data_IF_581029238002
#
_entry.id   IF_581029238002
#
_cell.length_a   1.000
_cell.length_b   1.000
_cell.length_c   1.000
_cell.angle_alpha   90.00
_cell.angle_beta   90.00
_cell.angle_gamma   90.00
#
_symmetry.space_group_name_H-M   'P 1'
#
loop_
_entity.id
_entity.type
_entity.pdbx_description
1 polymer ?
#
# COMPACT_ATOMS: atom_id res chain seq x y z
N UNK A 1 16.32 15.51 -1.32
CA UNK A 1 15.82 16.84 -1.75
C UNK A 1 16.83 17.73 -1.17
N UNK A 2 16.77 19.35 -1.66
CA UNK A 2 17.83 20.09 -1.06
C UNK A 2 16.45 21.62 -1.19
N UNK A 3 16.14 22.04 0.06
CA UNK A 3 15.19 23.15 -0.16
C UNK A 3 15.77 24.62 0.35
N UNK A 4 15.84 25.14 -0.35
CA UNK A 4 16.00 26.75 -0.47
C UNK A 4 15.48 27.39 -1.51
N UNK A 5 15.07 28.55 -1.36
CA UNK A 5 15.14 29.93 -2.96
C UNK A 5 16.32 30.71 -3.02
N UNK A 6 17.03 30.74 -2.57
CA UNK A 6 18.70 30.91 -2.26
C UNK A 6 19.48 30.03 -3.40
N UNK A 7 19.93 30.30 -4.67
CA UNK A 7 20.78 29.84 -5.38
C UNK A 7 22.37 29.35 -4.78
N UNK A 8 22.54 30.34 -3.94
CA UNK A 8 24.22 30.39 -3.02
C UNK A 8 23.74 29.10 -1.92
N UNK A 9 22.98 29.66 -1.34
CA UNK A 9 22.53 28.27 -0.37
C UNK A 9 22.46 27.18 -0.81
N UNK A 10 21.82 26.94 -2.28
CA UNK A 10 21.69 25.76 -2.90
C UNK A 10 22.94 25.12 -3.21
N UNK A 11 24.22 25.92 -4.22
CA UNK A 11 25.17 25.28 -4.27
C UNK A 11 25.58 24.77 -3.08
N UNK A 12 26.13 25.72 -1.80
CA UNK A 12 26.30 24.72 -1.14
C UNK A 12 26.05 23.56 -0.59
N UNK A 13 25.09 23.21 -0.88
CA UNK A 13 24.19 21.96 -0.55
C UNK A 13 24.44 20.86 -1.48
N UNK A 14 24.87 21.83 -2.88
CA UNK A 14 24.94 20.40 -3.78
C UNK A 14 26.35 20.08 -4.05
N UNK A 15 27.46 21.17 -3.76
CA UNK A 15 28.83 21.07 -3.49
C UNK A 15 29.30 19.62 -2.17
N UNK A 16 28.32 19.86 -0.96
CA UNK A 16 28.33 18.94 -0.36
C UNK A 16 27.36 17.85 -0.60
N UNK A 17 26.51 17.90 -1.16
CA UNK A 17 25.81 16.39 -1.83
C UNK A 17 25.95 15.95 -3.25
N UNK A 18 27.53 16.16 -3.63
CA UNK A 18 27.94 16.01 -4.46
C UNK A 18 27.67 14.33 -4.96
N UNK A 19 27.54 13.68 -6.51
CA UNK A 19 27.25 12.50 -6.63
C UNK A 19 25.89 11.74 -6.16
N UNK A 20 25.13 12.53 -5.25
CA UNK A 20 23.80 11.68 -4.80
C UNK A 20 22.65 12.26 -5.53
N UNK A 21 22.90 13.56 -6.59
CA UNK A 21 21.83 13.96 -7.98
C UNK A 21 20.49 13.84 -6.47
N UNK A 22 20.76 15.08 -5.95
CA UNK A 22 19.46 15.35 -5.28
C UNK A 22 18.61 16.17 -6.05
N UNK A 23 17.29 16.28 -5.42
CA UNK A 23 16.17 17.25 -6.40
C UNK A 23 16.37 18.39 -6.02
N UNK A 24 16.66 19.44 -6.20
CA UNK A 24 16.79 20.73 -6.20
C UNK A 24 15.40 21.35 -5.91
N UNK A 25 15.12 22.08 -4.51
CA UNK A 25 14.09 22.69 -4.53
C UNK A 25 14.06 24.05 -3.99
N UNK A 26 13.90 24.72 -4.72
CA UNK A 26 13.08 25.24 -6.33
C UNK A 26 13.12 26.16 -6.89
N UNK A 27 12.78 26.47 -8.13
CA UNK A 27 13.17 27.34 -9.39
C UNK A 27 11.61 27.95 -9.36
N UNK A 28 11.46 29.81 -8.81
CA UNK A 28 10.60 30.36 -9.32
C UNK A 28 10.76 31.41 -9.84
N UNK A 29 9.73 32.67 -10.17
CA UNK A 29 9.31 33.68 -11.25
C UNK A 29 10.80 34.32 -11.45
N UNK A 30 11.16 34.30 -9.79
CA UNK A 30 12.73 35.42 -9.35
C UNK A 30 14.02 35.19 -9.70
N UNK A 31 14.49 33.38 -9.46
CA UNK A 31 15.55 32.76 -9.11
C UNK A 31 15.33 31.59 -10.47
N UNK A 32 14.78 31.32 -11.74
CA UNK A 32 14.78 30.07 -12.30
C UNK A 32 15.89 29.96 -13.19
N UNK A 33 16.07 31.31 -13.40
CA UNK A 33 17.65 31.29 -14.52
C UNK A 33 19.29 30.60 -13.50
N UNK A 34 19.13 31.10 -12.46
CA UNK A 34 20.27 30.56 -11.28
C UNK A 34 20.14 29.28 -11.33
N UNK A 35 18.40 28.88 -10.31
CA UNK A 35 18.45 27.24 -10.20
C UNK A 35 18.50 26.36 -11.40
N UNK A 36 18.42 26.82 -12.88
CA UNK A 36 18.64 25.96 -14.00
C UNK A 36 19.77 26.17 -14.55
N UNK A 37 21.14 27.10 -14.26
CA UNK A 37 22.41 27.25 -13.92
C UNK A 37 22.55 26.00 -13.21
N UNK A 38 22.50 25.78 -12.34
CA UNK A 38 22.68 24.89 -10.60
C UNK A 38 22.37 23.23 -11.56
N UNK A 39 21.14 23.20 -11.85
CA UNK A 39 20.67 21.95 -12.11
C UNK A 39 21.41 21.43 -13.64
N UNK A 40 21.64 21.94 -14.52
CA UNK A 40 22.65 21.37 -15.25
C UNK A 40 24.14 21.20 -15.02
N UNK A 41 24.93 22.12 -14.21
CA UNK A 41 26.15 22.04 -13.59
C UNK A 41 26.06 20.62 -12.92
N UNK A 42 24.95 20.70 -12.36
CA UNK A 42 25.55 19.30 -11.13
C UNK A 42 24.99 18.60 -11.46
N UNK A 43 24.36 18.27 -12.77
CA UNK A 43 23.23 17.02 -13.46
C UNK A 43 22.10 16.75 -12.15
N UNK A 44 21.12 17.59 -11.68
CA UNK A 44 20.14 17.33 -10.61
C UNK A 44 19.15 17.86 -11.13
N UNK A 45 17.91 17.18 -11.03
CA UNK A 45 16.64 17.24 -11.20
C UNK A 45 16.19 18.68 -10.59
N UNK A 46 15.45 19.18 -11.06
CA UNK A 46 14.80 20.60 -10.66
C UNK A 46 13.18 20.55 -10.64
N UNK A 47 12.86 21.08 -9.18
CA UNK A 47 11.08 21.55 -8.78
C UNK A 47 11.36 22.96 -9.11
N UNK A 48 10.18 22.91 -9.88
CA UNK A 48 9.53 24.04 -10.79
C UNK A 48 8.13 24.67 -9.81
N UNK A 49 8.06 25.87 -9.11
CA UNK A 49 7.40 26.23 -7.72
C UNK A 49 6.61 27.62 -8.02
N UNK A 50 5.64 27.35 -8.43
CA UNK A 50 4.37 28.76 -8.85
C UNK A 50 3.02 28.42 -7.73
N UNK A 51 2.88 28.59 -6.64
CA UNK A 51 1.91 29.02 -5.81
C UNK A 51 0.87 29.21 -6.40
N UNK A 52 -0.76 28.48 -6.69
CA UNK A 52 -2.09 28.56 -6.81
C UNK A 52 -1.79 29.63 -8.27
N UNK A 53 -0.73 29.25 -9.22
CA UNK A 53 -0.45 30.08 -10.35
C UNK A 53 -0.28 28.48 -11.81
N UNK A 54 -1.52 28.02 -12.18
CA UNK A 54 -0.29 27.19 -13.07
C UNK A 54 -0.20 27.65 -14.30
N UNK A 55 -1.24 29.53 -14.86
CA UNK A 55 -0.37 29.71 -16.13
C UNK A 55 0.99 30.08 -15.47
N UNK A 56 1.58 30.67 -14.57
CA UNK A 56 3.42 30.88 -14.46
C UNK A 56 3.95 29.61 -14.27
N UNK A 57 2.99 28.08 -14.15
CA UNK A 57 3.88 27.07 -13.46
C UNK A 57 4.40 26.55 -14.88
N UNK A 58 3.31 26.74 -15.69
CA UNK A 58 3.57 26.48 -17.27
C UNK A 58 4.60 27.07 -17.92
N UNK A 59 4.49 28.64 -17.84
CA UNK A 59 5.49 29.30 -18.80
C UNK A 59 7.04 28.94 -17.76
N UNK A 60 6.93 28.94 -16.63
CA UNK A 60 8.49 28.46 -16.42
C UNK A 60 8.50 27.03 -16.30
N UNK A 61 7.84 26.04 -16.86
CA UNK A 61 8.30 24.83 -17.24
C UNK A 61 8.81 24.83 -18.63
N UNK A 62 8.02 25.67 -19.45
CA UNK A 62 8.43 25.51 -20.86
C UNK A 62 9.70 26.23 -21.04
N UNK A 63 9.81 27.78 -20.26
CA UNK A 63 11.31 28.33 -19.97
C UNK A 63 12.21 27.43 -19.50
N UNK A 64 12.55 26.76 -18.65
CA UNK A 64 13.28 25.76 -18.47
C UNK A 64 14.30 24.88 -19.22
N UNK A 65 12.72 24.27 -19.82
CA UNK A 65 13.00 23.15 -20.88
C UNK A 65 13.63 23.67 -21.81
N UNK A 66 13.79 24.70 -22.55
CA UNK A 66 14.47 26.17 -23.86
C UNK A 66 15.37 26.08 -23.25
N UNK A 67 15.55 26.09 -21.92
CA UNK A 67 17.20 26.59 -20.99
C UNK A 67 17.97 25.20 -21.20
N UNK A 68 17.50 24.17 -21.44
CA UNK A 68 17.86 22.77 -21.24
C UNK A 68 18.03 21.51 -20.20
N UNK A 69 16.85 22.03 -18.83
CA UNK A 69 16.49 20.78 -17.97
C UNK A 69 15.50 20.26 -18.37
N UNK A 70 15.92 19.22 -18.49
CA UNK A 70 14.66 18.35 -18.69
C UNK A 70 13.86 17.49 -17.72
N UNK A 71 15.20 17.37 -16.77
CA UNK A 71 14.48 16.79 -15.56
C UNK A 71 13.50 17.53 -14.57
N UNK A 72 12.52 18.01 -14.83
CA UNK A 72 11.40 18.30 -14.06
C UNK A 72 10.67 17.56 -12.98
N UNK A 73 10.39 18.32 -12.23
CA UNK A 73 9.12 18.32 -10.87
C UNK A 73 8.48 19.26 -10.48
N UNK A 74 6.82 19.40 -10.53
CA UNK A 74 6.13 20.64 -10.39
C UNK A 74 5.30 20.55 -8.96
N UNK A 75 5.50 22.08 -8.41
CA UNK A 75 4.73 22.12 -7.26
C UNK A 75 4.20 23.51 -7.68
N UNK A 76 2.65 23.21 -7.72
CA UNK A 76 1.51 24.54 -7.74
C UNK A 76 1.01 25.00 -7.01
N UNK A 77 2.03 24.54 -5.67
CA UNK A 77 1.55 24.66 -4.20
C UNK A 77 0.65 24.27 -3.28
N UNK A 78 0.96 23.40 -2.01
CA UNK A 78 0.16 22.57 -1.20
C UNK A 78 0.05 23.89 -0.02
N UNK A 79 -1.77 23.75 0.11
CA UNK A 79 -2.58 24.89 1.11
C UNK A 79 -3.02 23.88 1.97
N UNK A 80 -2.63 23.98 3.24
CA UNK A 80 -3.56 22.92 3.90
C UNK A 80 -5.06 23.23 4.78
N UNK A 81 -5.45 24.37 4.68
CA UNK A 81 -6.45 25.87 5.33
C UNK A 81 -7.13 25.68 4.20
N UNK A 82 -7.68 27.32 3.94
CA UNK A 82 -9.09 27.84 3.15
C UNK A 82 -8.57 27.50 1.65
N UNK A 83 -7.45 27.31 1.22
CA UNK A 83 -6.81 26.89 -0.17
C UNK A 83 -6.33 25.30 0.00
N UNK A 84 -7.32 24.28 0.53
CA UNK A 84 -7.37 22.74 0.57
C UNK A 84 -8.08 22.36 -0.96
N UNK A 85 -9.24 23.34 -0.97
CA UNK A 85 -10.05 23.39 -2.22
C UNK A 85 -9.21 23.18 -3.79
N UNK A 86 -8.14 24.31 -3.64
CA UNK A 86 -7.64 25.02 -4.74
C UNK A 86 -6.61 23.86 -5.27
N UNK A 87 -5.57 23.44 -4.18
CA UNK A 87 -5.09 22.56 -3.44
C UNK A 87 -5.09 21.51 -4.40
N UNK A 88 -6.47 20.60 -4.26
CA UNK A 88 -6.26 19.67 -4.49
C UNK A 88 -6.72 19.46 -6.02
N UNK A 89 -7.64 20.76 -6.67
CA UNK A 89 -8.19 21.23 -7.79
C UNK A 89 -6.76 21.30 -8.94
N UNK A 90 -6.22 22.11 -8.29
CA UNK A 90 -4.77 22.08 -8.79
C UNK A 90 -3.65 21.24 -9.58
N UNK A 91 -3.64 19.97 -8.49
CA UNK A 91 -2.83 18.97 -8.96
C UNK A 91 -3.61 18.00 -10.24
N UNK A 92 -5.14 18.12 -9.95
CA UNK A 92 -6.03 17.62 -10.59
C UNK A 92 -6.54 18.16 -12.27
N UNK A 93 -6.03 18.99 -11.96
CA UNK A 93 -5.88 19.76 -13.44
C UNK A 93 -4.66 19.74 -14.18
N UNK A 94 -3.52 20.00 -13.96
CA UNK A 94 -2.12 19.60 -14.14
C UNK A 94 -2.58 17.70 -14.58
N UNK A 95 -2.59 17.30 -13.84
CA UNK A 95 -3.02 15.52 -14.20
C UNK A 95 -3.97 15.80 -15.98
N UNK A 96 -5.25 16.28 -15.31
CA UNK A 96 -6.05 16.10 -16.48
C UNK A 96 -5.56 16.73 -17.75
N UNK A 97 -4.93 17.84 -17.53
CA UNK A 97 -4.37 18.44 -18.65
C UNK A 97 -3.31 17.66 -19.76
N UNK A 98 -2.41 17.60 -18.77
CA UNK A 98 -1.19 16.31 -19.30
C UNK A 98 -1.90 15.16 -20.24
N UNK A 99 -2.92 14.85 -18.98
CA UNK A 99 -2.82 13.20 -19.38
C UNK A 99 -4.46 13.27 -21.09
N UNK A 100 -5.43 14.14 -20.74
CA UNK A 100 -6.36 14.31 -21.64
C UNK A 100 -6.24 15.44 -22.41
N UNK A 101 -5.65 16.50 -21.81
CA UNK A 101 -5.33 17.25 -23.18
C UNK A 101 -3.83 17.60 -23.53
N UNK A 102 -3.53 16.54 -23.49
CA UNK A 102 -1.96 16.48 -24.41
C UNK A 102 -1.29 17.66 -23.64
N UNK A 103 -1.35 18.01 -22.60
CA UNK A 103 -0.52 19.29 -22.56
C UNK A 103 1.02 18.75 -21.89
N UNK A 104 2.25 18.86 -23.23
CA UNK A 104 3.55 18.00 -22.27
C UNK A 104 4.02 18.65 -21.19
N UNK A 105 4.00 19.96 -21.36
CA UNK A 105 4.58 21.31 -20.33
C UNK A 105 4.01 20.53 -18.83
N UNK A 106 2.71 19.87 -18.57
CA UNK A 106 2.39 19.60 -17.01
C UNK A 106 2.74 17.76 -17.77
N UNK A 107 3.47 17.32 -18.33
CA UNK A 107 4.06 15.74 -18.49
C UNK A 107 4.93 15.28 -17.06
N UNK A 108 5.07 15.89 -16.45
CA UNK A 108 6.18 15.87 -14.98
C UNK A 108 5.54 15.64 -13.98
N UNK A 109 6.16 14.69 -13.02
CA UNK A 109 5.91 14.55 -12.03
C UNK A 109 5.39 15.66 -10.62
N UNK A 110 4.28 15.46 -10.26
CA UNK A 110 3.68 16.42 -9.38
C UNK A 110 4.36 16.37 -7.61
N UNK A 111 5.02 17.19 -7.09
CA UNK A 111 5.70 17.21 -5.83
C UNK A 111 4.40 17.82 -4.53
N UNK A 112 3.66 17.04 -4.00
CA UNK A 112 3.41 17.97 -2.59
C UNK A 112 4.12 18.33 -1.89
N UNK A 113 3.79 19.63 -1.00
CA UNK A 113 4.33 19.73 0.56
C UNK A 113 3.40 20.04 1.46
N UNK A 114 2.74 18.78 2.32
CA UNK A 114 1.68 18.45 3.66
C UNK A 114 2.80 19.24 4.55
N UNK A 115 3.74 19.26 4.77
CA UNK A 115 4.91 19.97 5.30
C UNK A 115 4.17 20.90 6.03
N UNK A 116 3.71 22.06 4.91
CA UNK A 116 3.07 23.41 4.85
C UNK A 116 2.12 23.82 6.12
N UNK A 117 1.20 22.73 6.67
CA UNK A 117 0.26 22.28 7.89
C UNK A 117 1.30 23.12 8.81
N UNK A 118 2.71 22.82 9.16
CA UNK A 118 3.19 23.25 10.36
C UNK A 118 3.95 24.90 10.32
N UNK A 119 3.57 25.78 9.54
CA UNK A 119 3.84 27.18 9.01
C UNK A 119 2.27 27.79 9.27
N UNK A 120 1.24 26.69 9.31
CA UNK A 120 -0.48 27.80 9.75
C UNK A 120 0.00 27.59 11.00
N UNK A 121 -0.04 29.18 11.99
CA UNK A 121 0.15 29.78 13.16
C UNK A 121 -0.94 29.04 14.21
N UNK A 122 -2.01 28.46 13.46
CA UNK A 122 -2.79 28.05 14.88
C UNK A 122 -2.90 26.27 14.76
N UNK A 123 -3.15 26.09 16.14
CA UNK A 123 -4.05 24.57 16.65
C UNK A 123 -2.18 24.14 17.17
N UNK A 124 -2.65 22.93 17.95
CA UNK A 124 -1.81 22.47 18.98
C UNK A 124 -1.13 21.46 17.76
N UNK A 125 -0.16 20.78 18.31
CA UNK A 125 1.11 19.98 17.63
C UNK A 125 0.09 18.74 17.17
N UNK A 126 -0.51 17.72 17.80
CA UNK A 126 -1.33 17.08 17.11
C UNK A 126 -2.32 17.68 16.44
N UNK A 127 -3.04 18.29 16.25
CA UNK A 127 -3.70 19.05 15.01
C UNK A 127 -3.10 19.47 13.98
N UNK A 128 -1.68 19.96 13.60
CA UNK A 128 -0.93 20.23 12.46
C UNK A 128 -0.24 18.81 12.35
N UNK A 129 0.17 17.90 12.96
CA UNK A 129 0.62 16.76 12.53
C UNK A 129 -0.57 15.81 11.81
N UNK A 130 -1.96 16.00 12.55
CA UNK A 130 -3.65 15.55 11.96
C UNK A 130 -3.40 16.00 10.56
N UNK A 131 -3.78 17.20 10.61
CA UNK A 131 -3.75 17.60 9.38
C UNK A 131 -2.55 17.37 8.25
N UNK A 132 -1.48 17.85 8.56
CA UNK A 132 -0.01 17.14 7.34
C UNK A 132 -0.71 15.66 6.91
N UNK A 133 -1.01 14.78 7.96
CA UNK A 133 -1.42 12.99 7.39
C UNK A 133 -2.56 13.11 7.05
N UNK A 134 -3.77 13.80 6.74
CA UNK A 134 -5.15 14.23 6.27
C UNK A 134 -4.70 14.97 4.81
N UNK A 135 -4.07 16.12 4.50
CA UNK A 135 -3.57 16.17 3.05
C UNK A 135 -2.38 15.29 2.55
N UNK A 136 -1.45 14.75 3.14
CA UNK A 136 -1.04 13.30 2.59
C UNK A 136 -1.38 12.75 2.01
N UNK A 137 -2.68 12.27 2.68
CA UNK A 137 -3.26 10.98 2.19
C UNK A 137 -4.53 11.82 0.95
N UNK A 138 -4.82 12.87 1.15
CA UNK A 138 -5.43 13.25 0.08
C UNK A 138 -4.71 13.34 -1.51
N UNK A 139 -3.37 13.34 -1.22
CA UNK A 139 -2.60 14.24 -1.89
C UNK A 139 -1.68 12.99 -2.94
N UNK A 140 -1.77 11.77 -2.31
CA UNK A 140 -2.01 10.36 -2.36
C UNK A 140 -3.00 10.15 -3.18
N UNK A 141 -3.86 10.08 -3.25
CA UNK A 141 -4.97 10.10 -3.59
C UNK A 141 -5.53 11.08 -4.88
N UNK A 142 -4.86 12.17 -4.94
CA UNK A 142 -4.86 13.02 -5.82
C UNK A 142 -3.68 13.41 -6.80
N UNK A 143 -2.54 12.41 -7.37
CA UNK A 143 -1.48 12.80 -8.42
C UNK A 143 -0.03 12.95 -8.25
N UNK A 144 -0.07 13.41 -6.43
CA UNK A 144 1.77 13.79 -6.08
C UNK A 144 1.75 12.43 -6.04
N UNK A 145 3.65 12.43 -6.74
CA UNK A 145 4.50 11.43 -6.88
C UNK A 145 5.36 11.62 -6.18
N UNK A 146 5.49 12.90 -5.18
CA UNK A 146 6.43 12.98 -4.40
C UNK A 146 5.84 13.73 -3.01
N UNK A 147 5.96 13.03 -2.05
CA UNK A 147 5.81 14.18 -0.53
C UNK A 147 6.67 14.94 0.13
N UNK A 148 6.56 16.26 0.38
CA UNK A 148 7.80 16.39 1.77
C UNK A 148 6.78 16.10 2.87
N UNK A 149 6.59 15.83 4.13
CA UNK A 149 6.46 16.03 5.28
C UNK A 149 7.51 16.21 6.40
N UNK A 150 6.99 17.17 7.63
CA UNK A 150 7.39 16.73 8.87
C UNK A 150 7.08 16.22 9.87
N UNK A 151 6.38 15.42 9.74
CA UNK A 151 5.85 14.63 11.04
C UNK A 151 7.14 13.53 10.96
N UNK A 152 7.75 12.97 12.00
CA UNK A 152 8.03 11.85 11.92
C UNK A 152 7.43 10.63 12.68
N UNK A 153 6.45 11.05 13.60
CA UNK A 153 5.43 10.19 13.97
C UNK A 153 4.93 9.00 13.81
N UNK A 154 5.01 7.79 14.41
CA UNK A 154 4.47 6.84 13.88
C UNK A 154 3.05 6.69 13.42
N UNK A 155 2.21 7.00 14.24
CA UNK A 155 0.91 7.63 14.45
C UNK A 155 0.46 8.70 13.07
N UNK A 156 1.40 9.34 12.40
CA UNK A 156 1.57 9.73 11.22
C UNK A 156 1.91 9.00 10.15
N UNK A 157 3.04 8.47 9.94
CA UNK A 157 3.68 7.81 8.92
C UNK A 157 3.16 6.59 8.95
N UNK A 158 2.45 6.27 9.69
CA UNK A 158 1.52 4.63 9.49
C UNK A 158 0.27 4.64 8.42
N UNK A 159 -0.45 5.68 8.61
CA UNK A 159 -1.33 5.59 7.77
C UNK A 159 -1.20 6.03 6.28
N UNK A 160 -0.32 6.83 6.28
CA UNK A 160 -0.21 7.38 4.89
C UNK A 160 0.72 6.37 4.06
N UNK A 161 1.19 5.39 4.62
CA UNK A 161 1.94 4.22 4.23
C UNK A 161 1.03 3.14 3.56
N UNK A 162 0.34 3.07 4.33
CA UNK A 162 -0.95 2.14 4.21
C UNK A 162 -1.90 2.54 3.27
N UNK A 163 -2.24 3.58 3.11
CA UNK A 163 -2.95 4.54 1.85
C UNK A 163 -1.79 3.96 0.77
N UNK A 164 -0.63 4.63 0.93
CA UNK A 164 0.00 4.28 -0.56
C UNK A 164 -0.13 2.88 -0.86
N UNK A 165 -0.03 2.12 -0.36
CA UNK A 165 0.06 0.72 -0.60
C UNK A 165 -1.38 0.15 -1.41
N UNK A 166 -2.22 0.61 -0.81
CA UNK A 166 -3.84 0.37 -0.96
C UNK A 166 -4.13 1.33 -2.32
N UNK A 167 -3.95 2.33 -2.91
CA UNK A 167 -4.09 3.29 -3.84
C UNK A 167 -3.19 2.56 -4.98
N UNK A 168 -2.35 2.53 -4.44
CA UNK A 168 -0.89 1.69 -6.34
C UNK A 168 -0.99 0.66 -6.01
N UNK A 169 -2.34 -0.57 -5.87
CA UNK A 169 -1.74 -1.92 -5.99
C UNK A 169 -3.26 -2.05 -7.22
N UNK A 170 -2.23 -2.91 -7.80
CA UNK A 170 -2.84 -3.22 -9.39
C UNK A 170 -4.18 -4.11 -8.70
N UNK A 171 -5.43 -3.20 -9.14
CA UNK A 171 -6.85 -3.37 -9.23
C UNK A 171 -6.91 -4.95 -9.73
N UNK A 172 -6.58 -5.43 -11.28
CA UNK A 172 -6.62 -6.51 -11.53
C UNK A 172 -5.86 -7.73 -11.16
N UNK A 173 -4.60 -7.39 -10.57
CA UNK A 173 -3.91 -8.56 -10.13
C UNK A 173 -4.09 -8.87 -8.54
N UNK A 174 -4.78 -8.88 -7.96
CA UNK A 174 -5.12 -9.36 -6.21
C UNK A 174 -3.61 -9.94 -5.51
N UNK A 175 -3.24 -8.82 -4.59
CA UNK A 175 -1.81 -9.32 -3.78
C UNK A 175 -2.23 -10.43 -3.03
N UNK A 176 -1.28 -11.59 -4.05
CA UNK A 176 -1.47 -13.58 -3.21
C UNK A 176 -0.40 -13.95 -2.62
N UNK A 177 -0.40 -14.90 -1.94
CA UNK A 177 0.61 -15.69 -0.99
C UNK A 177 0.74 -16.81 -2.06
N UNK A 178 2.06 -17.34 -1.86
CA UNK A 178 2.45 -19.01 -2.95
C UNK A 178 1.18 -20.20 -2.43
N UNK A 179 0.18 -20.52 -2.92
CA UNK A 179 -0.12 -21.80 -2.20
C UNK A 179 0.34 -22.93 -1.59
N UNK A 180 -0.52 -23.82 -0.88
CA UNK A 180 0.37 -25.09 0.02
C UNK A 180 0.25 -24.30 0.93
N UNK A 181 1.10 -25.66 1.97
CA UNK A 181 1.48 -26.39 3.19
C UNK A 181 2.13 -25.21 4.11
N UNK A 182 1.63 -24.56 4.83
CA UNK A 182 2.33 -23.53 6.06
C UNK A 182 2.21 -24.55 7.38
N UNK A 183 3.48 -24.56 8.00
CA UNK A 183 3.50 -25.23 9.55
C UNK A 183 3.92 -24.11 10.64
N UNK A 184 2.94 -24.08 11.09
CA UNK A 184 3.29 -23.06 12.24
C UNK A 184 3.38 -23.71 13.88
N UNK A 185 4.31 -23.93 14.27
CA UNK A 185 4.48 -23.88 15.66
C UNK A 185 5.38 -25.54 15.66
N UNK A 186 5.72 -26.23 16.20
CA UNK A 186 6.14 -27.66 16.57
C UNK A 186 4.93 -28.49 16.02
N UNK A 187 4.12 -28.63 15.03
CA UNK A 187 2.79 -29.76 14.91
C UNK A 187 3.44 -31.33 15.20
N UNK A 188 2.81 -32.17 15.34
CA UNK A 188 2.92 -33.35 15.24
C UNK A 188 1.50 -34.13 14.28
N UNK A 189 1.59 -35.47 14.24
CA UNK A 189 0.67 -36.15 13.67
C UNK A 189 -1.13 -36.01 13.97
N UNK A 190 -1.12 -35.30 15.08
CA UNK A 190 -2.29 -35.27 15.80
C UNK A 190 -2.45 -33.69 15.80
N UNK A 191 -2.19 -33.22 14.96
CA UNK A 191 -2.09 -31.00 15.12
C UNK A 191 -2.97 -30.80 14.50
N UNK A 192 -3.98 -29.86 14.28
CA UNK A 192 -5.22 -29.44 13.82
C UNK A 192 -4.89 -28.90 12.20
N UNK A 193 -5.69 -29.26 10.55
CA UNK A 193 -4.99 -28.95 9.63
C UNK A 193 -6.24 -27.67 9.30
N UNK A 194 -5.82 -27.09 9.15
CA UNK A 194 -6.78 -25.41 8.78
C UNK A 194 -6.87 -25.43 7.58
N UNK A 195 -8.03 -25.18 6.82
CA UNK A 195 -8.19 -24.15 5.45
C UNK A 195 -7.70 -22.85 5.34
N UNK A 196 -7.30 -22.11 4.54
CA UNK A 196 -7.92 -20.56 4.29
C UNK A 196 -7.10 -20.44 3.05
N UNK A 197 -7.62 -19.53 2.36
CA UNK A 197 -7.25 -19.03 0.65
C UNK A 197 -5.73 -17.99 0.56
N UNK A 198 -5.32 -18.20 -0.79
CA UNK A 198 -4.17 -17.37 -1.25
C UNK A 198 -4.09 -15.87 -1.13
N UNK A 199 -5.52 -15.36 -0.95
CA UNK A 199 -5.68 -13.88 -1.01
C UNK A 199 -4.29 -13.11 0.81
N UNK A 200 -3.46 -12.35 0.19
CA UNK A 200 -2.88 -12.37 1.15
C UNK A 200 -2.93 -11.49 2.05
N UNK A 201 -3.82 -10.41 2.33
CA UNK A 201 -5.11 -9.92 3.13
C UNK A 201 -5.59 -11.25 4.28
N UNK A 202 -6.38 -12.24 3.67
CA UNK A 202 -6.71 -13.14 4.45
C UNK A 202 -5.59 -14.25 5.26
N UNK A 203 -4.49 -14.51 4.15
CA UNK A 203 -3.79 -15.35 4.71
C UNK A 203 -3.06 -14.67 5.99
N UNK A 204 -2.11 -13.37 5.61
CA UNK A 204 -1.71 -13.14 6.88
C UNK A 204 -2.52 -12.61 8.10
N UNK A 205 -3.90 -11.88 7.85
CA UNK A 205 -5.00 -12.23 8.60
C UNK A 205 -4.63 -13.50 10.07
N UNK A 206 -5.15 -14.78 9.26
CA UNK A 206 -4.92 -16.15 9.35
C UNK A 206 -3.74 -16.68 10.28
N UNK A 207 -2.55 -15.71 9.57
CA UNK A 207 -1.34 -16.08 10.27
C UNK A 207 -1.15 -15.88 11.57
N UNK A 208 -1.36 -13.92 11.42
CA UNK A 208 -1.30 -13.50 12.84
C UNK A 208 -1.76 -13.65 13.86
N UNK A 209 -3.39 -14.58 13.82
CA UNK A 209 -4.09 -14.80 14.90
C UNK A 209 -3.47 -16.51 15.26
N UNK A 210 -3.13 -17.48 14.27
CA UNK A 210 -2.52 -18.67 14.84
C UNK A 210 -1.68 -18.48 15.88
N UNK A 211 -0.40 -17.63 15.03
CA UNK A 211 0.60 -17.12 16.28
C UNK A 211 0.57 -16.47 17.32
N UNK A 212 -0.76 -15.99 17.31
CA UNK A 212 -0.87 -15.32 18.67
C UNK A 212 -1.91 -15.97 19.33
N UNK A 213 -2.47 -17.47 19.20
CA UNK A 213 -2.92 -18.42 19.47
C UNK A 213 -2.10 -19.67 20.22
N UNK A 214 -1.15 -19.30 19.87
CA UNK A 214 0.62 -20.32 20.34
C UNK A 214 0.11 -21.94 19.66
N UNK A 215 -1.07 -22.06 18.94
CA UNK A 215 -1.19 -23.27 18.71
C UNK A 215 -0.50 -24.10 17.54
N UNK A 216 0.06 -25.39 17.76
CA UNK A 216 0.77 -25.72 16.82
C UNK A 216 -0.30 -26.74 15.65
N UNK A 217 -0.12 -26.09 14.52
CA UNK A 217 -0.65 -26.30 13.49
C UNK A 217 -0.53 -26.38 12.12
N UNK A 218 -1.32 -27.01 11.24
CA UNK A 218 -0.98 -27.03 9.82
C UNK A 218 -1.71 -26.06 9.27
N UNK A 219 -1.78 -25.24 8.25
CA UNK A 219 -2.50 -24.43 7.21
C UNK A 219 -2.77 -24.66 5.86
N UNK A 220 -3.43 -25.23 4.89
CA UNK A 220 -3.41 -25.40 3.70
C UNK A 220 -3.83 -23.91 2.59
N UNK A 221 -2.59 -23.67 2.54
CA UNK A 221 -3.10 -22.17 1.23
C UNK A 221 -3.84 -22.71 -0.14
N UNK A 222 -5.41 -22.63 -0.13
CA UNK A 222 -5.99 -22.85 -1.45
C UNK A 222 -5.53 -22.04 -2.17
N UNK A 223 -5.29 -21.90 -3.60
CA UNK A 223 -5.13 -21.23 -4.37
C UNK A 223 -6.21 -20.50 -5.45
N UNK A 224 -6.96 -19.24 -5.30
CA UNK A 224 -8.06 -18.57 -5.76
C UNK A 224 -7.75 -17.80 -5.95
N UNK A 225 -6.69 -17.90 -6.71
CA UNK A 225 -6.17 -16.56 -7.63
C UNK A 225 -6.31 -15.45 -6.72
N UNK A 226 -5.38 -15.51 -5.69
CA UNK A 226 -5.45 -14.45 -4.78
C UNK A 226 -6.73 -13.49 -4.47
N UNK A 227 -7.97 -14.39 -4.17
CA UNK A 227 -9.41 -14.48 -3.61
C UNK A 227 -9.59 -14.44 -2.71
N UNK A 228 -10.44 -13.86 -1.70
CA UNK A 228 -10.86 -13.80 -0.25
C UNK A 228 -11.68 -15.03 -0.29
N UNK A 229 -12.01 -15.41 1.12
CA UNK A 229 -12.31 -16.95 1.00
C UNK A 229 -14.02 -16.64 0.64
N UNK A 230 -15.13 -15.50 1.08
CA UNK A 230 -16.41 -15.55 0.96
C UNK A 230 -16.36 -15.36 -0.38
N UNK A 231 -15.89 -14.31 -1.17
CA UNK A 231 -15.69 -14.02 -2.52
C UNK A 231 -15.00 -15.01 -3.40
N UNK A 232 -14.53 -15.80 -3.28
CA UNK A 232 -13.94 -17.00 -3.85
C UNK A 232 -14.86 -18.36 -4.07
N UNK A 233 -15.46 -18.90 -2.68
CA UNK A 233 -16.56 -19.46 -2.24
C UNK A 233 -17.85 -18.99 -3.47
N UNK A 234 -18.12 -17.37 -3.18
CA UNK A 234 -19.56 -17.39 -4.14
C UNK A 234 -19.01 -17.26 -5.42
N UNK A 235 -17.64 -16.55 -5.92
CA UNK A 235 -17.30 -16.91 -7.52
C UNK A 235 -16.45 -18.13 -8.33
N UNK A 236 -17.12 -19.71 -7.05
CA UNK A 236 -16.11 -20.49 -7.63
C UNK A 236 -14.89 -20.69 -7.90
N UNK A 237 -14.70 -20.33 -6.74
CA UNK A 237 -12.63 -20.23 -6.83
C UNK A 237 -12.48 -21.13 -6.00
N UNK A 238 -13.20 -20.93 -4.89
CA UNK A 238 -13.37 -22.68 -3.71
C UNK A 238 -14.45 -23.18 -3.67
N UNK A 239 -14.30 -24.23 -4.54
CA UNK A 239 -14.83 -25.73 -4.66
C UNK A 239 -14.74 -26.75 -3.54
N UNK A 240 -15.14 -27.94 -3.30
CA UNK A 240 -15.22 -28.80 -3.13
C UNK A 240 -13.55 -29.82 -3.39
N UNK A 241 -13.71 -29.50 -4.99
CA UNK A 241 -12.95 -30.00 -5.93
C UNK A 241 -11.39 -29.54 -5.59
N UNK A 242 -11.44 -28.38 -5.74
CA UNK A 242 -10.20 -26.97 -5.49
C UNK A 242 -9.48 -27.72 -3.76
N UNK A 243 -10.57 -27.83 -3.10
CA UNK A 243 -10.15 -27.96 -1.72
C UNK A 243 -9.56 -29.55 -1.61
N UNK A 244 -9.91 -30.49 -2.36
CA UNK A 244 -9.50 -31.83 -2.41
C UNK A 244 -8.25 -32.09 -3.20
N UNK A 245 -8.18 -31.07 -4.61
CA UNK A 245 -6.59 -30.86 -4.65
C UNK A 245 -5.59 -30.47 -3.65
N UNK A 246 -5.91 -29.33 -3.60
CA UNK A 246 -4.64 -28.73 -2.22
C UNK A 246 -4.83 -29.63 -0.97
N UNK A 247 -5.47 -30.61 -0.88
CA UNK A 247 -5.13 -31.04 -0.06
C UNK A 247 -4.55 -32.31 -0.35
N UNK A 248 -4.52 -32.97 -1.41
CA UNK A 248 -3.56 -34.04 -2.51
C UNK A 248 -2.15 -33.20 -2.65
N UNK A 249 -1.90 -32.37 -3.24
CA UNK A 249 -1.18 -31.46 -3.24
C UNK A 249 -0.44 -30.80 -2.14
N UNK A 250 -0.76 -30.71 -1.19
CA UNK A 250 0.32 -30.26 0.36
C UNK A 250 0.86 -31.36 0.88
N UNK A 251 0.28 -32.51 0.54
CA UNK A 251 1.27 -33.91 0.87
C UNK A 251 0.60 -34.17 2.38
N UNK A 252 -0.07 -33.33 2.88
CA UNK A 252 -0.64 -33.35 4.21
C UNK A 252 -1.23 -34.75 5.13
N UNK A 253 -1.86 -35.66 4.12
CA UNK A 253 -2.22 -37.24 4.43
C UNK A 253 -1.24 -37.84 5.04
N UNK A 254 0.09 -37.40 4.61
CA UNK A 254 1.38 -38.21 4.97
C UNK A 254 1.72 -37.56 6.25
N UNK A 255 1.45 -36.94 6.59
CA UNK A 255 2.15 -35.99 8.50
C UNK A 255 0.99 -35.92 9.53
N UNK A 256 -0.21 -36.66 8.80
CA UNK A 256 -1.50 -36.93 10.14
C UNK A 256 -1.88 -38.10 10.46
N UNK A 257 -2.27 -38.67 11.12
CA UNK A 257 -3.04 -39.60 11.95
C UNK A 257 -4.27 -39.79 11.78
N UNK A 258 -5.08 -38.15 11.34
CA UNK A 258 -6.60 -38.25 11.48
C UNK A 258 -6.89 -38.01 9.66
N UNK A 259 -8.34 -37.58 9.86
CA UNK A 259 -8.90 -37.34 8.52
C UNK A 259 -9.70 -36.05 8.72
N UNK A 260 -9.45 -34.82 9.60
CA UNK A 260 -9.92 -33.67 9.98
C UNK A 260 -9.86 -32.51 9.16
N UNK A 261 -10.56 -31.86 8.48
CA UNK A 261 -9.90 -30.17 7.99
C UNK A 261 -11.24 -28.93 8.65
N UNK A 262 -10.34 -28.20 9.02
CA UNK A 262 -11.16 -27.46 9.64
C UNK A 262 -11.06 -26.32 8.74
N UNK A 263 -12.59 -25.97 8.10
CA UNK A 263 -12.57 -24.82 7.18
C UNK A 263 -13.18 -23.49 7.88
N UNK A 264 -12.89 -22.43 6.97
CA UNK A 264 -13.58 -21.05 7.33
C UNK A 264 -15.00 -21.41 7.31
N UNK A 265 -15.45 -20.56 8.75
CA UNK A 265 -16.65 -20.80 8.59
C UNK A 265 -17.59 -19.74 7.48
N UNK A 266 -17.02 -19.22 7.29
CA UNK A 266 -17.56 -18.32 5.75
C UNK A 266 -17.45 -19.33 4.44
N UNK A 267 -17.33 -20.35 4.29
CA UNK A 267 -17.25 -21.62 3.86
C UNK A 267 -17.60 -22.65 3.77
N UNK A 268 -18.83 -22.55 5.12
CA UNK A 268 -19.07 -23.28 5.84
C UNK A 268 -20.35 -24.71 4.44
N UNK A 269 -21.24 -23.73 3.52
CA UNK A 269 -21.66 -23.98 2.72
C UNK A 269 -21.23 -25.29 1.53
N UNK A 270 -19.49 -25.60 1.59
CA UNK A 270 -19.02 -26.58 0.93
C UNK A 270 -18.92 -27.84 1.97
N UNK A 271 -18.77 -27.75 3.36
CA UNK A 271 -18.05 -28.76 4.16
C UNK A 271 -19.24 -30.13 3.88
N UNK A 272 -20.62 -30.23 3.20
CA UNK A 272 -21.17 -31.47 3.06
C UNK A 272 -20.54 -32.21 1.87
N UNK A 273 -20.43 -31.22 0.87
CA UNK A 273 -19.75 -31.23 -0.90
C UNK A 273 -18.69 -31.80 -0.40
N UNK A 274 -17.70 -31.69 0.28
CA UNK A 274 -16.15 -31.71 0.73
C UNK A 274 -16.10 -32.64 1.40
N UNK A 275 -17.02 -33.11 2.45
CA UNK A 275 -17.36 -34.40 2.97
C UNK A 275 -17.34 -35.85 2.08
N UNK A 276 -18.56 -35.59 0.86
CA UNK A 276 -19.09 -36.57 0.07
C UNK A 276 -17.55 -36.77 -0.76
N UNK A 277 -16.74 -36.11 -1.33
CA UNK A 277 -15.95 -35.63 -2.48
C UNK A 277 -14.74 -36.64 -1.59
N UNK A 278 -14.35 -36.33 -0.68
CA UNK A 278 -13.10 -36.91 0.06
C UNK A 278 -13.68 -37.78 1.38
N UNK A 279 -13.97 -39.05 0.73
CA UNK A 279 -14.08 -40.06 1.70
C UNK A 279 -13.49 -40.41 2.46
N UNK A 280 -13.88 -40.16 4.01
CA UNK A 280 -12.93 -40.82 5.30
C UNK A 280 -12.52 -39.76 6.03
N UNK A 281 -12.63 -38.30 4.77
CA UNK A 281 -12.72 -37.05 5.77
C UNK A 281 -13.34 -36.50 6.59
N UNK A 282 -13.58 -35.77 7.57
CA UNK A 282 -14.63 -34.71 8.24
C UNK A 282 -13.83 -33.14 8.40
N UNK A 283 -15.32 -32.97 7.99
CA UNK A 283 -15.26 -31.04 7.92
C UNK A 283 -15.53 -30.76 8.73
N UNK A 284 -14.95 -29.82 9.47
CA UNK A 284 -15.09 -28.72 10.55
C UNK A 284 -14.92 -27.29 10.49
N UNK A 285 -16.55 -26.99 10.73
CA UNK A 285 -16.88 -25.53 10.10
C UNK A 285 -16.16 -24.53 11.74
N UNK A 286 -15.17 -24.05 10.93
CA UNK A 286 -14.39 -22.95 12.58
C UNK A 286 -15.06 -22.02 12.25
N UNK A 287 -14.37 -20.89 12.59
CA UNK A 287 -14.12 -19.35 12.75
C UNK A 287 -15.34 -18.79 11.73
N UNK A 288 -16.41 -18.05 11.91
CA UNK A 288 -16.43 -17.16 11.00
C UNK A 288 -15.08 -15.82 10.49
N UNK A 289 -14.73 -15.54 11.84
CA UNK A 289 -13.48 -14.44 11.95
C UNK A 289 -12.32 -15.19 12.44
N UNK A 290 -10.81 -15.17 12.20
CA UNK A 290 -9.64 -15.55 12.18
C UNK A 290 -9.47 -15.30 14.11
N UNK A 291 -9.86 -14.68 14.39
CA UNK A 291 -9.47 -13.73 15.72
C UNK A 291 -10.19 -15.25 16.79
N UNK A 292 -11.15 -16.15 16.20
CA UNK A 292 -11.75 -17.00 17.48
C UNK A 292 -11.04 -18.08 16.98
N UNK A 293 -9.95 -18.65 15.97
CA UNK A 293 -9.24 -19.80 15.95
C UNK A 293 -8.53 -20.50 17.38
N UNK A 294 -8.52 -19.60 18.26
CA UNK A 294 -7.80 -20.06 19.98
C UNK A 294 -8.93 -20.86 20.70
N UNK A 295 -9.95 -19.62 20.27
CA UNK A 295 -11.05 -20.74 21.08
C UNK A 295 -11.82 -21.74 20.71
N UNK A 296 -11.70 -21.63 19.53
CA UNK A 296 -12.24 -23.16 18.78
C UNK A 296 -11.54 -24.22 18.82
N UNK A 297 -9.84 -23.82 18.57
CA UNK A 297 -9.44 -25.12 18.81
C UNK A 297 -9.62 -25.61 20.48
N UNK A 298 -9.09 -24.81 21.70
CA UNK A 298 -9.59 -25.06 22.42
C UNK A 298 -10.45 -26.08 22.65
N UNK A 299 -12.04 -25.69 22.41
CA UNK A 299 -13.43 -26.14 22.37
C UNK A 299 -13.27 -27.53 21.66
N UNK A 300 -13.18 -27.47 20.56
CA UNK A 300 -13.60 -28.77 19.23
C UNK A 300 -12.26 -29.37 19.22
N UNK A 301 -10.80 -29.35 19.14
CA UNK A 301 -9.78 -29.83 19.13
C UNK A 301 -9.16 -30.47 20.39
N UNK A 302 -8.95 -31.82 20.20
CA UNK A 302 -9.49 -32.73 19.33
C UNK A 302 -11.10 -32.80 19.30
N UNK A 303 -11.69 -33.48 18.45
CA UNK A 303 -13.15 -33.84 18.09
C UNK A 303 -13.05 -34.87 19.21
N UNK A 304 -14.32 -34.60 19.67
CA UNK A 304 -14.37 -36.17 20.31
C UNK A 304 -15.51 -37.13 19.10
N UNK A 305 -15.12 -38.20 19.61
CA UNK A 305 -15.92 -38.94 18.79
C UNK A 305 -17.30 -39.52 19.11
N UNK A 306 -18.01 -39.54 18.07
CA UNK A 306 -19.26 -39.59 18.23
C UNK A 306 -19.71 -40.81 18.08
#
# INVERSE_FOLDING_TARGET
>A
ILCTFDPNVMEAGLIAAQNRRPLIYAANERNWRDMAELALMYNCPLAVFAPNNLKLLRSLVKTILEYGVEDLALDPGTFTDDGLSDTINNFTMIRRSACKGGDKLFGFPLIGTPITAWMSGEGSREEKAWREACVAAMLLSRYADLLIMHSLDGWVQLPTIIWRFNIYTDPRKPVSVEPGLRVFGKPDENSPVLLTTNYALTYFTVESDIKKSGADCYLIVVDTEGISVESAVAGRYLTSETIADAIKESGIEEKINHRYLIIPGLAARLSGETEDLLKGWRILVGPRDSSGIAEFLKRSWPPKEE
#
